data_IF_270840449900
#
_entry.id   IF_270840449900
#
_cell.length_a   1.000
_cell.length_b   1.000
_cell.length_c   1.000
_cell.angle_alpha   90.00
_cell.angle_beta   90.00
_cell.angle_gamma   90.00
#
_symmetry.space_group_name_H-M   'P 1'
#
loop_
_entity.id
_entity.type
_entity.pdbx_description
1 polymer ?
#
# COMPACT_ATOMS: atom_id res chain seq x y z
N UNK A 1 -28.19 -19.98 48.65
CA UNK A 1 -29.04 -21.17 48.54
C UNK A 1 -29.54 -22.44 47.11
N UNK A 2 -29.64 -23.49 47.26
CA UNK A 2 -30.27 -24.72 46.32
C UNK A 2 -29.60 -24.65 45.31
N UNK A 3 -28.94 -25.34 45.09
CA UNK A 3 -28.02 -26.14 43.95
C UNK A 3 -29.02 -27.22 43.14
N UNK A 4 -29.16 -26.87 41.56
CA UNK A 4 -29.95 -27.89 40.76
C UNK A 4 -28.99 -29.24 40.30
N UNK A 5 -28.91 -30.00 40.25
CA UNK A 5 -28.28 -30.76 39.38
C UNK A 5 -29.09 -32.53 40.20
N UNK A 6 -28.99 -33.65 39.29
CA UNK A 6 -30.51 -34.23 38.55
C UNK A 6 -31.39 -34.92 38.83
N UNK A 7 -31.80 -35.67 37.80
CA UNK A 7 -32.97 -36.73 37.74
C UNK A 7 -33.17 -37.49 36.73
N UNK A 8 -33.59 -38.66 36.96
CA UNK A 8 -32.52 -39.89 36.37
C UNK A 8 -33.51 -41.13 35.60
N UNK A 9 -32.33 -41.89 35.25
CA UNK A 9 -32.55 -43.39 35.00
C UNK A 9 -33.48 -43.17 33.01
N UNK A 10 -32.94 -44.03 32.59
CA UNK A 10 -32.88 -44.81 31.23
C UNK A 10 -31.48 -45.46 30.97
N UNK A 11 -31.09 -45.98 31.50
CA UNK A 11 -29.98 -47.34 31.86
C UNK A 11 -30.27 -48.43 30.68
N UNK A 12 -29.08 -49.17 29.31
CA UNK A 12 -28.54 -49.89 29.67
C UNK A 12 -28.74 -50.25 28.31
N UNK A 13 -27.26 -51.01 27.48
CA UNK A 13 -26.12 -51.68 27.77
C UNK A 13 -25.13 -51.68 26.81
N UNK A 14 -23.64 -51.75 27.09
CA UNK A 14 -22.72 -52.75 26.21
C UNK A 14 -22.03 -52.11 25.21
N UNK A 15 -21.38 -50.91 24.76
CA UNK A 15 -20.01 -51.53 24.37
C UNK A 15 -19.74 -52.42 23.25
N UNK A 16 -19.09 -51.27 22.48
CA UNK A 16 -17.88 -52.29 21.31
C UNK A 16 -16.58 -51.25 20.91
N UNK A 17 -15.78 -51.64 20.84
CA UNK A 17 -14.68 -51.02 20.80
C UNK A 17 -14.68 -50.84 19.10
N UNK A 18 -14.01 -49.81 18.51
CA UNK A 18 -13.19 -49.27 17.68
C UNK A 18 -12.75 -48.23 17.51
N UNK A 19 -11.41 -47.95 18.18
CA UNK A 19 -10.23 -47.12 17.76
C UNK A 19 -10.08 -46.55 16.22
N UNK A 20 -11.01 -46.33 15.47
CA UNK A 20 -10.35 -45.93 13.99
C UNK A 20 -9.87 -44.52 14.36
N UNK A 21 -8.60 -44.50 14.15
CA UNK A 21 -7.74 -43.69 14.15
C UNK A 21 -7.23 -43.80 12.88
N UNK A 22 -8.15 -42.91 12.02
CA UNK A 22 -8.18 -43.04 10.72
C UNK A 22 -7.79 -41.03 10.47
N UNK A 23 -6.09 -41.49 10.72
CA UNK A 23 -5.81 -39.98 10.35
C UNK A 23 -5.59 -39.44 8.70
N UNK A 24 -7.20 -38.72 9.04
CA UNK A 24 -7.66 -37.69 7.71
C UNK A 24 -6.12 -37.01 7.76
N UNK A 25 -4.86 -37.75 6.76
CA UNK A 25 -4.21 -36.13 6.40
C UNK A 25 -5.08 -35.79 5.92
N UNK A 26 -4.80 -34.21 6.11
CA UNK A 26 -5.54 -33.83 5.36
C UNK A 26 -4.27 -32.84 4.41
N UNK A 27 -4.69 -33.52 3.24
CA UNK A 27 -4.18 -33.18 1.87
C UNK A 27 -4.40 -31.95 1.97
N UNK A 28 -3.24 -30.88 2.27
CA UNK A 28 -3.50 -29.13 2.13
C UNK A 28 -3.83 -29.05 0.55
N UNK A 29 -5.00 -28.38 0.33
CA UNK A 29 -6.09 -28.32 -0.51
C UNK A 29 -5.29 -27.23 -1.09
N UNK A 30 -3.99 -27.10 -1.88
CA UNK A 30 -3.48 -25.89 -2.60
C UNK A 30 -4.14 -25.67 -3.36
N UNK A 31 -5.63 -25.99 -2.99
CA UNK A 31 -6.78 -25.00 -3.89
C UNK A 31 -6.38 -23.46 -3.72
N UNK A 32 -6.28 -22.58 -4.83
CA UNK A 32 -6.35 -21.08 -4.82
C UNK A 32 -7.56 -20.77 -3.88
N UNK A 33 -7.14 -19.96 -3.02
CA UNK A 33 -8.34 -19.56 -2.04
C UNK A 33 -8.85 -18.22 -2.48
N UNK A 34 -9.42 -18.07 -3.11
CA UNK A 34 -10.21 -16.81 -2.78
C UNK A 34 -9.90 -15.57 -1.36
N UNK A 35 -8.83 -15.27 -1.58
CA UNK A 35 -7.59 -14.98 -0.61
C UNK A 35 -8.06 -13.28 -0.61
N UNK A 36 -8.98 -12.51 -0.08
CA UNK A 36 -9.28 -11.46 0.07
C UNK A 36 -7.63 -10.22 -1.03
N UNK A 37 -7.33 -9.98 -1.84
CA UNK A 37 -6.34 -9.53 -2.47
C UNK A 37 -6.54 -7.96 -2.08
N UNK A 38 -5.60 -7.80 -1.21
CA UNK A 38 -5.82 -6.44 0.01
C UNK A 38 -4.54 -5.32 -0.39
N UNK A 39 -4.74 -4.55 -0.91
CA UNK A 39 -3.74 -3.36 -0.96
C UNK A 39 -3.70 -2.37 -0.13
N UNK A 40 -3.33 -2.10 0.86
CA UNK A 40 -2.98 -1.20 1.80
C UNK A 40 -2.20 0.12 1.42
N UNK A 41 -2.71 1.39 1.77
CA UNK A 41 -1.93 2.58 1.53
C UNK A 41 -1.78 3.10 2.52
N UNK A 42 -0.65 3.90 2.96
CA UNK A 42 -0.51 4.78 4.31
C UNK A 42 0.22 5.88 3.57
N UNK A 43 0.30 7.03 3.95
CA UNK A 43 0.71 8.34 3.52
C UNK A 43 0.56 9.94 3.54
N UNK A 44 1.03 10.64 2.64
CA UNK A 44 0.60 11.96 3.28
C UNK A 44 -0.04 12.65 1.98
N UNK A 45 0.07 13.40 1.96
CA UNK A 45 -0.97 14.40 1.42
C UNK A 45 -0.72 14.38 -0.25
N UNK A 46 0.71 14.29 -0.31
CA UNK A 46 0.53 13.24 -2.07
C UNK A 46 0.22 11.92 -2.19
N UNK A 47 0.34 11.43 -1.10
CA UNK A 47 -0.72 9.77 -1.51
C UNK A 47 -2.09 10.17 -0.99
N UNK A 48 -2.74 11.38 -0.14
CA UNK A 48 -4.26 11.94 -0.34
C UNK A 48 -4.70 12.49 -1.43
N UNK A 49 -3.64 13.28 -2.35
CA UNK A 49 -4.35 13.84 -3.43
C UNK A 49 -4.21 12.85 -4.69
N UNK A 50 -3.76 11.70 -4.91
CA UNK A 50 -3.13 10.62 -5.77
C UNK A 50 -4.33 9.21 -5.10
N UNK A 51 -5.36 9.45 -4.36
CA UNK A 51 -5.76 7.99 -3.61
C UNK A 51 -6.53 7.75 -4.82
N UNK A 52 -7.64 8.38 -5.06
CA UNK A 52 -8.50 8.03 -6.43
C UNK A 52 -7.90 7.26 -7.43
N UNK A 53 -7.46 7.81 -8.10
CA UNK A 53 -6.44 6.65 -9.15
C UNK A 53 -5.91 5.58 -8.74
N UNK A 54 -5.05 5.88 -7.52
CA UNK A 54 -4.76 4.54 -6.82
C UNK A 54 -5.93 3.07 -6.36
N UNK A 55 -7.41 4.20 -5.62
CA UNK A 55 -8.03 2.88 -5.55
C UNK A 55 -8.75 2.16 -6.83
N UNK A 56 -8.99 3.02 -8.01
CA UNK A 56 -9.56 2.80 -9.04
C UNK A 56 -8.79 2.08 -9.63
N UNK A 57 -7.33 2.10 -9.67
CA UNK A 57 -6.33 0.93 -10.29
C UNK A 57 -6.28 -0.26 -9.73
N UNK A 58 -6.25 -0.09 -8.78
CA UNK A 58 -6.28 -1.71 -7.77
C UNK A 58 -6.98 -2.55 -8.21
N UNK A 59 -8.66 -1.72 -7.72
CA UNK A 59 -10.03 -2.10 -7.85
C UNK A 59 -10.32 -2.64 -9.16
N UNK A 60 -9.68 -1.87 -10.53
CA UNK A 60 -9.87 -2.84 -11.79
C UNK A 60 -8.90 -3.81 -11.91
N UNK A 61 -8.28 -3.88 -11.25
CA UNK A 61 -7.23 -5.60 -11.02
C UNK A 61 -7.58 -6.27 -10.38
N UNK A 62 -9.53 -6.09 -9.82
CA UNK A 62 -9.33 -7.12 -8.86
C UNK A 62 -9.30 -6.97 -6.92
N UNK A 63 -8.49 -6.32 -7.26
CA UNK A 63 -8.02 -5.75 -5.28
C UNK A 63 -9.18 -5.12 -4.49
N UNK A 64 -8.94 -5.29 -3.40
CA UNK A 64 -9.66 -4.23 -2.12
C UNK A 64 -8.48 -3.10 -2.08
N UNK A 65 -9.03 -2.41 -1.13
CA UNK A 65 -8.03 -1.29 -0.79
C UNK A 65 -8.51 -0.93 0.54
N UNK A 66 -7.89 -0.52 1.14
CA UNK A 66 -7.33 0.23 2.88
C UNK A 66 -6.60 1.45 2.48
N UNK A 67 -6.76 2.82 2.91
CA UNK A 67 -6.44 3.94 2.09
C UNK A 67 -6.33 5.06 3.21
N UNK A 68 -4.98 5.31 4.07
CA UNK A 68 -5.17 5.68 5.41
C UNK A 68 -4.25 6.75 5.20
N UNK A 69 -4.51 7.88 4.34
CA UNK A 69 -3.51 9.41 3.99
C UNK A 69 -3.94 10.78 4.50
N UNK A 70 -3.56 11.47 4.90
CA UNK A 70 -3.47 12.33 5.55
C UNK A 70 -2.09 13.92 5.25
N UNK A 71 -2.99 14.86 4.72
CA UNK A 71 -1.53 15.78 4.58
C UNK A 71 -1.23 15.83 5.92
N UNK A 72 0.12 16.61 5.98
CA UNK A 72 1.33 16.61 6.93
C UNK A 72 2.07 15.93 8.06
N UNK A 73 1.26 14.56 7.61
CA UNK A 73 1.66 13.55 8.14
C UNK A 73 2.36 12.70 7.96
N UNK A 74 3.63 12.14 9.00
CA UNK A 74 4.89 11.52 8.62
C UNK A 74 4.69 9.93 9.48
N UNK A 75 5.57 8.81 9.04
CA UNK A 75 5.28 7.88 9.55
C UNK A 75 4.98 7.93 10.61
N UNK A 76 5.41 8.20 11.84
CA UNK A 76 5.23 7.70 13.08
C UNK A 76 3.79 8.39 13.88
N UNK A 77 3.11 9.07 12.55
CA UNK A 77 1.83 9.17 13.34
C UNK A 77 0.94 7.52 12.85
N UNK A 78 1.25 7.23 11.94
CA UNK A 78 0.69 5.81 11.21
C UNK A 78 1.40 4.67 12.05
N UNK A 79 2.17 4.63 12.81
CA UNK A 79 2.62 3.28 13.62
C UNK A 79 1.78 2.57 14.18
N UNK A 80 0.80 3.20 14.79
CA UNK A 80 -0.35 2.20 15.63
C UNK A 80 -1.26 2.17 14.92
N UNK A 81 -1.45 2.48 14.10
CA UNK A 81 -2.49 2.38 12.55
C UNK A 81 -2.05 0.86 12.09
N UNK A 82 -1.11 1.19 11.94
CA UNK A 82 -0.21 0.13 11.04
C UNK A 82 0.03 -1.36 12.15
N UNK A 83 0.28 -1.11 13.28
CA UNK A 83 -0.01 -2.31 13.86
C UNK A 83 -1.43 -2.51 14.10
N UNK A 84 -2.15 -1.90 14.14
CA UNK A 84 -3.69 -2.18 14.02
C UNK A 84 -4.38 -3.08 12.83
N UNK A 85 -3.73 -2.15 11.37
CA UNK A 85 -4.44 -3.03 10.86
C UNK A 85 -3.77 -4.49 10.56
N UNK A 86 -1.96 -4.03 10.36
CA UNK A 86 -1.92 -5.87 9.90
C UNK A 86 -2.48 -6.76 10.66
N UNK A 87 -2.98 -6.48 11.92
CA UNK A 87 -3.52 -7.60 12.48
C UNK A 87 -5.18 -7.92 11.98
N UNK A 88 -5.95 -6.45 11.78
CA UNK A 88 -7.13 -6.74 11.30
C UNK A 88 -7.60 -6.62 9.86
N UNK A 89 -7.31 -6.18 8.83
CA UNK A 89 -7.44 -6.10 7.93
C UNK A 89 -6.41 -7.32 6.94
N UNK A 90 -5.05 -7.25 7.45
CA UNK A 90 -4.13 -8.09 6.93
C UNK A 90 -3.73 -7.63 5.61
N UNK A 91 -3.22 -6.47 5.18
CA UNK A 91 -2.79 -6.16 3.39
C UNK A 91 -1.89 -7.80 2.69
N UNK A 92 -2.56 -8.17 1.84
CA UNK A 92 -1.04 -8.99 1.05
C UNK A 92 -0.36 -8.13 0.40
N UNK A 93 -0.41 -6.55 0.44
CA UNK A 93 0.62 -5.69 -0.39
C UNK A 93 0.40 -4.42 0.89
N UNK A 94 1.56 -3.83 1.10
CA UNK A 94 1.35 -2.54 1.73
C UNK A 94 2.45 -1.27 0.91
N UNK A 95 1.81 -0.19 0.92
CA UNK A 95 2.54 0.77 0.31
C UNK A 95 2.21 1.75 1.02
N UNK A 96 4.14 2.77 1.32
CA UNK A 96 4.35 3.59 2.23
C UNK A 96 4.47 4.52 1.23
N UNK A 97 3.73 5.92 1.36
CA UNK A 97 4.25 7.06 0.31
C UNK A 97 4.11 8.14 1.21
N UNK A 98 5.15 8.57 1.49
CA UNK A 98 5.62 9.75 2.66
C UNK A 98 6.48 10.77 2.08
N UNK A 99 6.51 11.79 1.98
CA UNK A 99 7.44 12.86 1.41
C UNK A 99 8.39 13.69 1.92
N UNK A 100 8.03 13.33 3.35
CA UNK A 100 9.37 13.85 4.70
C UNK A 100 8.38 15.51 4.69
N UNK A 101 7.58 15.07 5.75
CA UNK A 101 6.31 16.34 6.46
C UNK A 101 7.46 15.56 7.75
N UNK A 102 8.01 16.85 8.40
CA UNK A 102 8.52 17.59 10.04
C UNK A 102 7.44 17.99 10.68
N UNK A 103 6.31 18.59 10.47
CA UNK A 103 5.17 19.27 10.59
C UNK A 103 4.25 19.07 11.97
N UNK A 104 4.37 17.85 12.06
CA UNK A 104 3.07 16.74 12.93
C UNK A 104 4.01 16.41 14.31
N UNK A 105 3.35 16.62 15.29
CA UNK A 105 4.12 16.35 16.57
C UNK A 105 5.08 15.39 17.04
N UNK A 106 4.79 14.28 16.50
CA UNK A 106 5.58 12.88 16.04
C UNK A 106 7.04 13.50 15.77
N UNK A 107 7.31 14.19 15.11
CA UNK A 107 8.59 14.58 14.80
C UNK A 107 9.18 16.30 14.83
N UNK A 108 8.81 16.33 16.56
CA UNK A 108 9.41 17.33 17.31
C UNK A 108 10.43 17.02 17.82
N UNK A 109 11.78 17.54 17.36
CA UNK A 109 13.25 17.57 17.94
C UNK A 109 14.14 16.25 17.09
N UNK A 110 13.13 15.90 16.19
CA UNK A 110 13.69 14.83 15.49
C UNK A 110 14.45 15.32 14.15
N UNK A 111 15.31 14.27 13.72
CA UNK A 111 16.02 15.19 12.27
C UNK A 111 15.76 14.05 11.48
N UNK A 112 15.03 14.50 10.05
CA UNK A 112 14.12 14.01 8.99
C UNK A 112 14.61 12.47 8.56
N UNK A 113 16.02 12.02 8.09
CA UNK A 113 16.23 11.21 7.28
C UNK A 113 16.59 9.86 8.66
N UNK A 114 17.11 10.38 9.49
CA UNK A 114 16.98 9.41 11.27
C UNK A 114 15.60 8.94 11.33
N UNK A 115 14.25 10.03 11.85
CA UNK A 115 13.28 9.37 12.21
C UNK A 115 12.54 8.92 11.13
N UNK A 116 12.73 9.40 9.73
CA UNK A 116 11.79 8.53 8.52
C UNK A 116 12.54 6.90 8.36
N UNK A 117 13.70 6.98 8.59
CA UNK A 117 14.40 5.43 8.70
C UNK A 117 14.32 5.00 9.88
N UNK A 118 14.05 5.06 10.89
CA UNK A 118 14.18 4.29 12.58
C UNK A 118 11.94 3.91 11.97
N UNK A 119 11.08 4.81 12.13
CA UNK A 119 9.44 5.05 11.38
C UNK A 119 9.05 3.34 10.97
N UNK A 120 10.28 3.96 9.20
CA UNK A 120 9.98 2.94 8.26
C UNK A 120 9.97 1.61 8.42
N UNK A 121 11.43 1.21 9.17
CA UNK A 121 11.90 0.06 9.25
C UNK A 121 11.11 -0.57 10.17
N UNK A 122 10.27 0.40 11.37
CA UNK A 122 9.62 -0.39 12.20
C UNK A 122 8.09 -1.07 11.28
N UNK A 123 7.99 0.29 10.55
CA UNK A 123 6.41 -0.13 9.79
C UNK A 123 6.58 -1.17 8.94
N UNK A 124 8.00 -1.59 7.97
CA UNK A 124 7.78 -2.73 7.09
C UNK A 124 8.22 -3.91 7.72
N UNK A 125 9.14 -3.95 9.09
CA UNK A 125 9.23 -5.35 9.70
C UNK A 125 7.43 -5.54 10.50
N UNK A 126 6.77 -4.52 10.77
CA UNK A 126 5.64 -5.35 11.64
C UNK A 126 4.68 -5.82 10.38
N UNK A 127 4.70 -4.89 9.50
CA UNK A 127 3.91 -5.71 8.11
C UNK A 127 4.31 -6.85 7.37
N UNK A 128 5.31 -6.85 7.28
CA UNK A 128 6.28 -8.54 6.50
C UNK A 128 6.17 -9.61 7.36
N UNK A 129 6.30 -9.12 8.62
CA UNK A 129 6.06 -10.45 10.08
C UNK A 129 4.47 -10.75 9.87
N UNK A 130 3.28 -10.12 9.10
CA UNK A 130 2.46 -9.99 9.17
C UNK A 130 1.50 -10.58 8.01
N UNK A 131 2.62 -10.95 7.06
CA UNK A 131 2.30 -11.62 5.80
C UNK A 131 2.58 -10.86 4.62
N UNK A 132 2.66 -9.30 4.48
CA UNK A 132 2.20 -8.18 3.83
C UNK A 132 3.70 -8.07 2.98
N UNK A 133 4.05 -8.38 1.55
CA UNK A 133 4.63 -7.47 0.79
C UNK A 133 4.69 -5.99 0.47
N UNK A 134 6.29 -5.12 0.88
CA UNK A 134 6.27 -3.57 1.37
C UNK A 134 6.46 -3.19 -0.02
N UNK A 135 5.97 -2.03 -0.12
CA UNK A 135 6.17 -0.80 -1.14
C UNK A 135 6.60 0.22 -0.84
N UNK A 136 7.63 0.78 -0.73
CA UNK A 136 8.70 2.05 -0.47
C UNK A 136 8.44 3.05 -1.58
N UNK A 137 7.82 3.98 -1.11
CA UNK A 137 6.97 4.94 -2.60
C UNK A 137 8.26 6.10 -2.41
N UNK A 138 9.02 6.39 -3.73
CA UNK A 138 9.53 7.20 -3.74
C UNK A 138 8.68 8.62 -4.36
N UNK A 139 8.81 9.46 -3.08
CA UNK A 139 8.08 10.57 -3.65
C UNK A 139 8.34 11.75 -4.62
N UNK A 140 7.76 12.28 -5.34
CA UNK A 140 8.32 13.32 -6.71
C UNK A 140 8.82 14.24 -5.42
N UNK A 141 10.29 14.94 -6.18
CA UNK A 141 10.98 15.80 -5.12
C UNK A 141 9.82 17.47 -5.22
N UNK A 142 10.20 18.17 -4.61
CA UNK A 142 9.62 19.45 -3.86
C UNK A 142 10.79 20.45 -4.90
N UNK A 143 10.45 21.52 -5.21
CA UNK A 143 11.24 22.56 -5.99
C UNK A 143 12.53 22.43 -4.78
N UNK A 144 12.39 22.90 -3.36
CA UNK A 144 13.36 23.42 -2.68
C UNK A 144 14.25 21.81 -2.30
N UNK A 145 14.23 20.96 -2.96
CA UNK A 145 14.86 19.36 -2.39
C UNK A 145 15.62 19.45 -3.50
N UNK A 146 17.34 19.08 -3.27
CA UNK A 146 17.94 18.49 -3.85
C UNK A 146 17.92 17.13 -4.63
N UNK A 147 18.43 16.37 -5.75
CA UNK A 147 18.41 15.46 -5.79
C UNK A 147 19.79 14.66 -6.29
N UNK A 148 20.34 13.97 -6.62
CA UNK A 148 21.67 12.83 -6.62
C UNK A 148 21.67 12.99 -8.33
N UNK A 149 22.89 12.22 -8.75
CA UNK A 149 22.83 12.31 -10.56
C UNK A 149 21.96 10.65 -10.92
N UNK A 150 21.63 10.37 -10.37
CA UNK A 150 20.05 9.07 -9.91
C UNK A 150 18.85 9.64 -10.01
N UNK A 151 19.25 10.99 -9.50
CA UNK A 151 17.67 11.82 -9.51
C UNK A 151 16.83 11.32 -8.38
N UNK A 152 17.46 10.98 -6.93
CA UNK A 152 16.91 10.47 -5.80
C UNK A 152 16.98 12.02 -4.79
N UNK A 153 15.89 11.58 -3.95
CA UNK A 153 16.41 12.85 -2.87
C UNK A 153 16.68 12.10 -1.68
N UNK A 154 17.12 12.94 -0.72
CA UNK A 154 17.47 12.60 0.26
C UNK A 154 16.71 10.85 0.94
N UNK A 155 15.36 11.30 0.91
CA UNK A 155 14.70 9.71 1.51
C UNK A 155 14.59 8.57 0.61
N UNK A 156 14.40 8.77 -0.34
CA UNK A 156 14.62 7.98 -1.83
C UNK A 156 15.97 6.76 -1.32
N UNK A 157 17.10 7.84 -1.15
CA UNK A 157 18.10 6.73 -0.56
C UNK A 157 18.00 6.14 0.59
N UNK A 158 17.24 6.90 1.66
CA UNK A 158 16.69 5.82 2.76
C UNK A 158 15.66 4.33 2.39
N UNK A 159 14.82 4.78 1.56
CA UNK A 159 14.81 3.73 0.86
C UNK A 159 14.90 2.85 0.44
N UNK A 160 15.58 3.03 -0.32
CA UNK A 160 16.73 1.85 -1.19
C UNK A 160 17.57 1.06 0.12
N UNK A 161 18.02 1.93 1.03
CA UNK A 161 18.83 1.17 2.13
C UNK A 161 18.04 0.05 2.72
N UNK A 162 16.94 0.72 3.35
CA UNK A 162 15.68 0.04 4.07
C UNK A 162 15.42 -1.55 3.27
N UNK A 163 15.00 -1.60 1.93
CA UNK A 163 14.58 -2.22 0.80
C UNK A 163 15.67 -3.42 0.59
N UNK A 164 17.09 -2.94 1.05
CA UNK A 164 18.47 -3.44 0.53
C UNK A 164 18.52 -4.51 1.80
N UNK A 165 18.55 -3.87 3.33
CA UNK A 165 18.11 -5.04 4.52
C UNK A 165 17.06 -5.27 4.99
N UNK A 166 15.68 -5.04 4.44
CA UNK A 166 14.50 -6.28 4.99
C UNK A 166 13.90 -6.65 3.73
N UNK A 167 13.57 -7.81 4.32
CA UNK A 167 12.66 -9.07 3.10
C UNK A 167 11.89 -8.45 2.84
N UNK A 168 11.06 -9.06 2.12
CA UNK A 168 9.68 -8.74 1.08
C UNK A 168 9.28 -6.81 1.48
N UNK A 169 10.84 -6.78 0.92
CA UNK A 169 10.45 -4.88 0.94
C UNK A 169 10.73 -4.21 -0.40
N UNK A 170 10.48 -4.12 -1.70
CA UNK A 170 11.05 -3.08 -2.63
C UNK A 170 10.54 -1.30 -2.72
N UNK A 171 11.19 -0.58 -3.23
CA UNK A 171 11.38 0.69 -3.74
C UNK A 171 10.79 0.80 -5.42
N UNK A 172 9.52 1.89 -4.66
CA UNK A 172 8.52 2.15 -6.03
C UNK A 172 9.20 3.35 -6.83
N UNK A 173 9.53 3.90 -7.81
CA UNK A 173 9.71 5.20 -8.51
C UNK A 173 8.73 5.99 -8.71
N UNK A 174 7.56 5.81 -8.12
CA UNK A 174 6.70 6.78 -8.41
C UNK A 174 6.38 8.14 -8.94
N UNK A 175 7.23 8.72 -8.00
CA UNK A 175 7.70 10.38 -8.18
C UNK A 175 8.26 10.33 -9.33
N UNK A 176 8.90 9.30 -10.06
CA UNK A 176 9.02 10.01 -11.75
C UNK A 176 8.14 9.79 -12.66
N UNK A 177 6.79 9.33 -12.20
CA UNK A 177 5.42 9.48 -13.40
C UNK A 177 5.16 11.11 -13.38
N UNK A 178 5.73 11.96 -12.83
CA UNK A 178 5.52 13.38 -12.40
C UNK A 178 7.07 14.32 -12.17
N UNK A 179 8.23 13.73 -12.83
CA UNK A 179 9.41 14.19 -12.99
C UNK A 179 10.02 14.23 -14.13
N UNK A 180 10.89 15.38 -14.29
CA UNK A 180 11.71 15.23 -15.64
C UNK A 180 12.57 13.88 -15.72
N UNK A 181 13.39 13.43 -16.82
CA UNK A 181 13.94 12.62 -16.80
C UNK A 181 15.11 11.99 -16.54
N UNK A 182 15.98 13.37 -15.74
CA UNK A 182 16.89 13.30 -14.82
C UNK A 182 16.46 13.75 -12.86
N UNK A 183 14.62 13.20 -12.78
CA UNK A 183 14.05 13.30 -11.88
C UNK A 183 13.58 14.03 -10.57
N UNK A 184 14.27 15.30 -11.92
CA UNK A 184 14.04 16.92 -10.93
C UNK A 184 12.05 17.24 -11.37
N UNK A 185 11.86 18.32 -10.23
CA UNK A 185 10.92 18.74 -9.72
C UNK A 185 10.28 19.52 -11.23
N UNK A 186 9.20 19.40 -12.34
CA UNK A 186 8.67 20.43 -12.61
C UNK A 186 7.22 20.49 -12.96
N UNK A 187 6.90 21.76 -13.07
CA UNK A 187 5.15 22.25 -13.55
C UNK A 187 4.41 21.64 -14.41
N UNK A 188 4.84 21.19 -15.33
CA UNK A 188 4.79 20.20 -16.68
C UNK A 188 5.63 18.93 -17.16
N UNK A 189 4.46 18.32 -17.72
CA UNK A 189 5.09 17.41 -18.47
C UNK A 189 4.45 16.62 -20.17
N UNK A 190 4.94 16.51 -20.90
CA UNK A 190 4.54 16.33 -22.06
C UNK A 190 2.85 15.20 -21.98
N UNK A 191 1.90 15.22 -22.55
CA UNK A 191 0.69 15.02 -22.42
C UNK A 191 0.91 12.96 -22.63
N UNK A 192 0.48 11.93 -21.56
CA UNK A 192 0.05 10.91 -21.69
C UNK A 192 -0.86 10.43 -23.04
N UNK A 193 -0.96 9.32 -23.59
CA UNK A 193 -2.17 9.21 -24.37
C UNK A 193 -3.70 8.73 -24.20
N UNK A 194 -3.82 8.62 -22.68
CA UNK A 194 -4.83 8.77 -22.42
C UNK A 194 -5.53 10.37 -21.39
N UNK A 195 -4.86 11.30 -21.81
CA UNK A 195 -5.05 12.38 -21.33
C UNK A 195 -5.89 13.50 -21.97
N UNK A 196 -7.13 14.35 -21.00
CA UNK A 196 -7.19 14.74 -22.06
C UNK A 196 -6.53 16.50 -22.40
N UNK A 197 -5.82 16.40 -23.83
CA UNK A 197 -4.18 17.34 -23.70
C UNK A 197 -5.22 18.84 -24.19
N UNK A 198 -4.12 19.56 -23.64
CA UNK A 198 -4.33 21.29 -23.81
C UNK A 198 -3.52 21.16 -24.96
N UNK A 199 -3.88 22.70 -25.92
CA UNK A 199 -2.73 22.94 -27.29
C UNK A 199 -1.26 23.03 -26.45
N UNK A 200 -0.49 22.52 -27.25
CA UNK A 200 0.65 22.65 -26.98
C UNK A 200 1.15 21.29 -26.58
N UNK A 201 0.69 20.29 -26.47
CA UNK A 201 1.10 18.57 -26.26
C UNK A 201 1.22 18.42 -24.79
N UNK A 202 0.93 19.29 -23.51
CA UNK A 202 1.72 19.23 -22.30
C UNK A 202 0.31 19.28 -21.41
N UNK A 203 1.05 18.86 -20.09
CA UNK A 203 0.12 19.01 -18.86
C UNK A 203 0.51 19.06 -18.12
N UNK A 204 -0.08 20.40 -16.53
CA UNK A 204 0.42 20.42 -15.49
C UNK A 204 0.41 19.67 -14.48
N UNK A 205 1.44 18.97 -13.79
CA UNK A 205 1.52 17.87 -13.32
C UNK A 205 1.87 18.35 -11.96
N UNK A 206 2.14 19.14 -11.42
CA UNK A 206 2.58 20.03 -9.84
C UNK A 206 1.52 21.40 -9.82
N UNK A 207 1.57 21.33 -8.96
CA UNK A 207 1.29 22.38 -7.78
C UNK A 207 1.68 23.84 -8.45
N UNK A 208 1.49 25.25 -8.37
CA UNK A 208 3.02 26.50 -7.88
C UNK A 208 3.18 26.45 -6.97
N UNK A 209 2.60 25.44 -5.67
CA UNK A 209 3.26 25.75 -4.55
C UNK A 209 4.67 24.98 -4.28
N UNK A 210 5.00 24.09 -5.35
CA UNK A 210 6.39 23.55 -5.72
C UNK A 210 6.23 21.92 -4.98
N UNK A 211 5.43 21.37 -4.14
CA UNK A 211 5.58 20.58 -3.56
C UNK A 211 4.01 19.46 -4.04
N UNK A 212 2.69 19.90 -3.91
CA UNK A 212 1.72 19.03 -4.20
C UNK A 212 1.26 18.91 -5.90
N UNK A 213 0.53 18.05 -6.11
CA UNK A 213 -0.16 17.62 -7.47
C UNK A 213 -1.59 18.29 -7.86
N UNK A 214 -1.94 18.96 -7.32
CA UNK A 214 -3.37 19.58 -7.91
C UNK A 214 -2.81 20.77 -8.74
N UNK A 215 -3.47 21.17 -10.21
CA UNK A 215 -2.30 22.04 -10.61
C UNK A 215 -3.04 23.53 -10.23
N UNK A 216 -3.67 23.79 -9.30
CA UNK A 216 -4.09 25.10 -9.07
C UNK A 216 -3.59 24.67 -7.14
N UNK A 217 -3.62 25.65 -6.65
CA UNK A 217 -3.11 26.29 -5.19
C UNK A 217 -4.79 25.67 -4.74
N UNK A 218 -4.77 25.01 -3.82
CA UNK A 218 -5.93 24.44 -2.81
C UNK A 218 -5.81 24.89 -1.94
N UNK A 219 -6.32 24.94 -0.64
CA UNK A 219 -6.57 24.64 0.86
C UNK A 219 -6.16 23.21 1.37
N UNK A 220 -5.47 22.97 2.52
CA UNK A 220 -5.15 21.71 2.81
C UNK A 220 -6.60 20.93 2.63
N UNK A 221 -5.91 19.66 2.41
CA UNK A 221 -7.03 18.93 2.23
C UNK A 221 -8.62 19.17 1.86
N UNK A 222 -8.18 19.70 0.73
CA UNK A 222 -9.21 20.01 -0.33
C UNK A 222 -9.35 19.66 -1.45
N UNK A 223 -10.14 19.04 -2.08
CA UNK A 223 -10.24 17.56 -3.22
C UNK A 223 -10.06 19.05 -4.33
N UNK A 224 -8.88 18.53 -5.21
CA UNK A 224 -8.51 19.19 -6.27
C UNK A 224 -9.62 19.78 -6.94
N UNK A 225 -10.33 20.60 -7.34
CA UNK A 225 -11.21 21.21 -7.89
C UNK A 225 -11.54 20.58 -9.64
N UNK A 226 -10.23 20.65 -10.03
CA UNK A 226 -9.99 20.22 -11.66
C UNK A 226 -9.14 19.17 -11.82
N UNK A 227 -9.04 18.51 -13.13
CA UNK A 227 -8.39 17.26 -13.37
C UNK A 227 -6.82 17.55 -12.78
N UNK A 228 -6.51 16.93 -12.11
CA UNK A 228 -4.80 16.49 -11.54
C UNK A 228 -4.24 15.05 -12.30
N UNK A 229 -3.64 15.52 -13.29
CA UNK A 229 -2.98 14.48 -14.80
C UNK A 229 -1.62 14.43 -13.50
N UNK A 230 -0.82 15.13 -12.32
CA UNK A 230 0.45 14.81 -11.45
C UNK A 230 -0.60 13.53 -10.44
N UNK A 231 -1.88 13.80 -9.73
CA UNK A 231 -2.20 12.78 -9.01
C UNK A 231 -2.66 11.42 -9.88
N UNK A 232 -2.86 11.53 -11.18
CA UNK A 232 -3.27 10.29 -11.51
C UNK A 232 -2.17 9.75 -12.09
N UNK A 233 -1.28 10.07 -12.30
CA UNK A 233 -0.24 9.38 -12.72
C UNK A 233 0.63 8.89 -12.03
N UNK A 234 1.00 9.65 -10.34
CA UNK A 234 1.61 8.76 -8.89
C UNK A 234 0.67 8.11 -8.71
N UNK A 235 -0.73 8.19 -8.47
CA UNK A 235 -1.32 7.46 -7.94
C UNK A 235 -1.70 5.96 -8.91
N UNK A 236 -1.52 5.98 -10.05
CA UNK A 236 -1.20 4.78 -10.83
C UNK A 236 -0.11 4.09 -10.97
N UNK A 237 0.99 4.87 -10.95
CA UNK A 237 2.53 4.35 -10.51
C UNK A 237 2.60 3.82 -9.62
N UNK A 238 1.77 3.88 -8.01
CA UNK A 238 1.84 3.16 -6.78
C UNK A 238 1.15 2.20 -7.15
N UNK A 239 -0.16 1.93 -8.16
CA UNK A 239 -1.02 0.49 -8.08
C UNK A 239 -0.85 -0.35 -9.06
N UNK A 240 0.06 0.40 -9.80
CA UNK A 240 0.46 -0.58 -11.27
C UNK A 240 1.65 -1.53 -10.53
N UNK A 241 2.16 -1.36 -9.51
CA UNK A 241 3.09 -1.85 -8.19
C UNK A 241 2.81 -2.97 -7.80
N UNK A 242 1.67 -1.85 -6.86
CA UNK A 242 0.81 -3.20 -5.92
C UNK A 242 0.04 -4.30 -6.50
N UNK A 243 -0.45 -3.66 -8.17
CA UNK A 243 -1.16 -4.92 -8.35
C UNK A 243 0.29 -6.38 -9.12
N UNK A 244 1.07 -5.22 -9.43
CA UNK A 244 2.21 -6.26 -9.58
C UNK A 244 2.53 -7.46 -8.56
N UNK A 245 2.54 -6.81 -7.79
CA UNK A 245 3.05 -7.69 -6.14
C UNK A 245 2.09 -8.55 -5.66
N UNK A 246 0.35 -8.50 -5.72
CA UNK A 246 -0.24 -8.78 -5.75
C UNK A 246 -0.28 -10.25 -6.46
N UNK A 247 0.49 -10.24 -7.88
CA UNK A 247 0.20 -11.40 -8.69
C UNK A 247 -1.05 -11.54 -9.59
N UNK A 248 -1.12 -12.64 -10.80
CA UNK A 248 -2.15 -12.54 -11.14
C UNK A 248 -3.59 -13.16 -10.22
N UNK A 249 -4.64 -12.85 -10.77
CA UNK A 249 -5.93 -13.12 -10.26
C UNK A 249 -5.98 -14.63 -10.00
N UNK A 250 -6.74 -15.36 -9.06
CA UNK A 250 -6.80 -16.80 -9.34
C UNK A 250 -7.71 -17.19 -10.83
N UNK A 251 -7.12 -17.63 -11.66
CA UNK A 251 -8.40 -18.16 -12.33
C UNK A 251 -9.48 -18.81 -11.68
N UNK A 252 -10.76 -18.13 -12.38
CA UNK A 252 -12.15 -18.75 -11.92
C UNK A 252 -12.93 -19.74 -13.28
N UNK A 253 -11.95 -20.63 -13.42
CA UNK A 253 -11.60 -21.85 -14.22
C UNK A 253 -12.64 -22.97 -13.25
N UNK A 254 -13.74 -23.90 -14.00
CA UNK A 254 -13.67 -25.24 -13.20
C UNK A 254 -12.60 -26.04 -13.28
N UNK A 255 -12.32 -26.74 -11.98
CA UNK A 255 -11.14 -27.61 -11.99
C UNK A 255 -11.57 -28.64 -13.24
N UNK A 256 -10.10 -28.87 -13.75
CA UNK A 256 -10.11 -29.64 -15.50
C UNK A 256 -10.52 -31.18 -14.72
N UNK A 257 -11.62 -31.58 -15.10
CA UNK A 257 -11.99 -32.67 -14.84
C UNK A 257 -11.24 -33.44 -15.53
N UNK A 258 -10.37 -34.33 -14.47
CA UNK A 258 -9.74 -35.65 -14.92
C UNK A 258 -10.36 -36.55 -15.89
N UNK A 259 -10.64 -36.71 -17.05
CA UNK A 259 -11.39 -37.64 -17.50
C UNK A 259 -10.31 -38.86 -17.41
N UNK A 260 -10.96 -40.12 -16.85
CA UNK A 260 -10.32 -41.14 -16.58
C UNK A 260 -10.75 -41.91 -17.99
N UNK A 261 -9.74 -42.55 -18.08
CA UNK A 261 -9.85 -43.58 -19.45
C UNK A 261 -9.39 -44.93 -18.88
#
# INVERSE_FOLDING_TARGET
MATRRPGPIGWLFIAAIALILVGVARTADLGGGDGDRRVALWGDSLAWEAQNAFRSTVQAAGGETMVHTYGGTAPCDWLADIRKQSRRWRPDVAVLAFSGNTGSPCMEGRELADAYREDITAAVARLTRAGAHVLLVEAPPRTDQPVDAEGRTELDRVWHEIAADLPDTAVIPAGRAVTTADGRWTATLPCAAAEPCGPGGAVTVRSPDGVHLCPVQVAPMTQCPVSSPGANRYGRAMADAAVTALGPAPSTGPPASAGGS
#
